data_IF_631374556514
#
_entry.id   IF_631374556514
#
_cell.length_a   1.000
_cell.length_b   1.000
_cell.length_c   1.000
_cell.angle_alpha   90.00
_cell.angle_beta   90.00
_cell.angle_gamma   90.00
#
_symmetry.space_group_name_H-M   'P 1'
#
loop_
_entity.id
_entity.type
_entity.pdbx_description
1 polymer ?
#
# COMPACT_ATOMS: atom_id res chain seq x y z
N UNK A 1 -16.35 15.02 -39.01
CA UNK A 1 -15.56 14.50 -38.12
C UNK A 1 -15.16 15.30 -37.01
N UNK A 2 -15.60 15.07 -35.88
CA UNK A 2 -15.03 15.55 -34.58
C UNK A 2 -14.07 14.95 -34.45
N UNK A 3 -13.01 16.02 -33.79
CA UNK A 3 -11.48 16.28 -33.09
C UNK A 3 -11.89 15.62 -31.88
N UNK A 4 -11.57 14.54 -31.04
CA UNK A 4 -11.60 14.33 -29.57
C UNK A 4 -9.82 15.08 -29.02
N UNK A 5 -10.99 16.16 -28.80
CA UNK A 5 -9.32 16.36 -27.66
C UNK A 5 -9.32 15.92 -26.38
N UNK A 6 -7.86 15.08 -26.39
CA UNK A 6 -7.35 14.42 -25.72
C UNK A 6 -6.89 15.41 -24.33
N UNK A 7 -7.58 15.55 -23.73
CA UNK A 7 -7.37 16.65 -22.16
C UNK A 7 -6.54 15.40 -21.50
N UNK A 8 -4.96 15.97 -21.74
CA UNK A 8 -3.66 14.92 -20.43
C UNK A 8 -4.20 15.84 -19.28
N UNK A 9 -4.87 15.19 -18.21
CA UNK A 9 -5.14 15.64 -17.17
C UNK A 9 -3.16 15.98 -16.54
N UNK A 10 -2.58 17.06 -16.58
CA UNK A 10 -1.60 16.84 -16.01
C UNK A 10 -1.80 16.62 -14.12
N UNK A 11 -1.00 15.76 -13.71
CA UNK A 11 -1.40 15.01 -12.56
C UNK A 11 -0.76 16.24 -11.49
N UNK A 12 -1.42 17.37 -10.89
CA UNK A 12 -1.02 18.30 -9.81
C UNK A 12 0.66 17.51 -9.02
N UNK A 13 1.61 17.95 -9.39
CA UNK A 13 2.87 18.03 -8.97
C UNK A 13 2.40 18.64 -7.09
N UNK A 14 3.49 17.30 -6.20
CA UNK A 14 3.45 18.04 -4.83
C UNK A 14 3.79 19.03 -4.67
N UNK A 15 3.19 20.27 -4.09
CA UNK A 15 3.32 21.55 -3.97
C UNK A 15 4.37 21.69 -2.44
N UNK A 16 5.25 21.31 -2.71
CA UNK A 16 6.89 21.20 -1.56
C UNK A 16 6.65 21.69 0.07
N UNK A 17 5.97 20.97 0.26
CA UNK A 17 5.84 20.89 2.09
C UNK A 17 6.28 20.36 3.22
N UNK A 18 6.27 20.39 4.28
CA UNK A 18 6.67 19.42 5.19
C UNK A 18 5.38 18.45 5.17
N UNK A 19 5.37 17.02 5.18
CA UNK A 19 5.03 15.80 5.23
C UNK A 19 4.88 15.54 6.37
N UNK A 20 3.84 15.54 7.55
CA UNK A 20 4.05 15.31 9.17
C UNK A 20 3.28 13.98 8.92
N UNK A 21 2.19 14.00 8.30
CA UNK A 21 1.38 12.62 8.33
C UNK A 21 0.38 12.48 7.35
N UNK A 22 0.77 11.36 6.36
CA UNK A 22 -0.57 11.02 5.48
C UNK A 22 -0.92 9.57 5.58
N UNK A 23 -2.36 9.74 5.02
CA UNK A 23 -2.38 8.26 4.96
C UNK A 23 -3.30 8.14 3.90
N UNK A 24 -3.29 6.99 3.60
CA UNK A 24 -3.59 6.18 1.97
C UNK A 24 -3.65 4.75 2.10
N UNK A 25 -4.94 4.25 1.36
CA UNK A 25 -5.21 3.20 1.00
C UNK A 25 -6.09 2.52 -0.33
N UNK A 26 -5.71 1.82 -1.05
CA UNK A 26 -6.10 1.15 -2.61
C UNK A 26 -6.30 -0.39 -2.42
N UNK A 27 -7.38 -0.86 -3.16
CA UNK A 27 -7.68 -1.99 -2.99
C UNK A 27 -7.52 -2.22 -4.35
N UNK A 28 -6.66 -3.45 -5.22
CA UNK A 28 -6.44 -4.26 -6.72
C UNK A 28 -7.00 -5.79 -6.16
N UNK A 29 -7.49 -6.09 -7.51
CA UNK A 29 -7.91 -7.52 -7.17
C UNK A 29 -7.69 -7.91 -8.66
N UNK A 30 -7.13 -9.48 -8.84
CA UNK A 30 -7.44 -10.21 -10.17
C UNK A 30 -8.93 -10.92 -9.78
N UNK A 31 -9.28 -11.85 -10.88
CA UNK A 31 -10.26 -12.85 -10.86
C UNK A 31 -10.69 -13.86 -9.35
N UNK A 32 -9.19 -13.98 -8.15
CA UNK A 32 -9.12 -15.01 -7.55
C UNK A 32 -8.87 -14.01 -6.16
N UNK A 33 -9.91 -14.24 -5.10
CA UNK A 33 -10.04 -13.78 -3.43
C UNK A 33 -8.37 -13.61 -3.23
N UNK A 34 -7.50 -14.89 -3.25
CA UNK A 34 -6.17 -15.01 -2.94
C UNK A 34 -5.46 -13.60 -3.55
N UNK A 35 -6.09 -13.31 -4.14
CA UNK A 35 -4.71 -12.17 -5.61
C UNK A 35 -5.07 -10.73 -5.14
N UNK A 36 -6.67 -10.40 -4.15
CA UNK A 36 -6.58 -9.21 -3.58
C UNK A 36 -5.15 -8.65 -2.71
N UNK A 37 -5.66 -7.46 -2.94
CA UNK A 37 -4.08 -6.39 -1.96
C UNK A 37 -4.85 -5.06 -2.05
N UNK A 38 -4.78 -5.29 -0.29
CA UNK A 38 -5.40 -4.04 0.15
C UNK A 38 -4.09 -3.28 1.34
N UNK A 39 -3.26 -2.54 0.62
CA UNK A 39 -1.96 -2.17 1.49
C UNK A 39 -2.86 -0.62 1.70
N UNK A 40 -2.48 -0.32 3.44
CA UNK A 40 -2.72 0.57 4.27
C UNK A 40 -1.30 1.28 4.39
N UNK A 41 -1.24 2.72 4.16
CA UNK A 41 -0.07 3.36 4.06
C UNK A 41 0.08 4.53 4.81
N UNK A 42 1.02 4.59 5.28
CA UNK A 42 1.50 5.74 6.57
C UNK A 42 2.51 5.95 5.86
N UNK A 43 2.68 7.35 5.29
CA UNK A 43 3.56 8.30 4.95
C UNK A 43 4.18 9.65 6.04
N UNK A 44 5.61 9.89 5.78
CA UNK A 44 6.18 11.24 6.62
C UNK A 44 7.29 11.30 6.75
N UNK A 45 7.36 12.39 7.45
CA UNK A 45 8.96 12.66 7.55
C UNK A 45 9.66 12.06 8.95
N UNK A 46 11.04 11.51 8.61
CA UNK A 46 11.66 10.48 9.86
C UNK A 46 12.03 11.61 11.00
N UNK A 47 11.83 12.89 10.94
CA UNK A 47 11.88 13.68 12.19
C UNK A 47 10.55 13.49 12.66
N UNK A 48 9.33 12.93 12.74
CA UNK A 48 8.53 13.44 12.93
C UNK A 48 7.31 12.28 13.11
N UNK A 49 6.43 12.09 13.54
CA UNK A 49 5.12 10.81 13.88
C UNK A 49 5.52 9.61 13.29
N UNK A 50 5.78 9.75 11.90
CA UNK A 50 6.05 8.29 11.02
C UNK A 50 7.99 7.87 11.21
N UNK A 51 8.62 8.60 11.46
CA UNK A 51 9.69 8.04 12.32
C UNK A 51 10.11 7.99 13.04
N UNK A 52 9.38 8.07 13.89
CA UNK A 52 9.04 7.61 15.59
C UNK A 52 8.61 6.39 15.35
N UNK A 53 7.45 6.37 14.77
CA UNK A 53 6.45 4.80 14.53
C UNK A 53 7.39 3.60 14.08
N UNK A 54 7.94 4.30 12.96
CA UNK A 54 8.82 3.41 12.23
C UNK A 54 10.06 2.47 13.03
N UNK A 55 10.79 3.38 13.79
CA UNK A 55 11.75 2.72 14.71
C UNK A 55 11.16 2.28 15.91
N UNK A 56 10.76 2.36 16.30
CA UNK A 56 9.71 1.87 17.35
C UNK A 56 8.86 0.16 17.06
N UNK A 57 8.91 0.26 15.62
CA UNK A 57 8.24 -1.02 15.04
C UNK A 57 9.49 -2.35 15.03
N UNK A 58 10.47 -1.02 14.04
CA UNK A 58 11.73 -2.04 14.47
C UNK A 58 12.34 -2.37 15.49
N UNK A 59 12.05 -2.21 16.73
CA UNK A 59 12.35 -2.37 17.73
C UNK A 59 11.84 -2.91 18.49
N UNK A 60 10.59 -3.43 18.44
CA UNK A 60 9.33 -4.38 18.62
C UNK A 60 8.59 -4.87 18.24
N UNK A 61 9.73 -6.44 18.51
CA UNK A 61 9.26 -7.81 17.52
C UNK A 61 7.92 -8.20 17.96
N UNK A 62 6.61 -8.80 17.71
CA UNK A 62 5.65 -9.13 18.13
C UNK A 62 5.58 -10.48 17.38
N UNK A 63 5.01 -11.47 18.39
CA UNK A 63 4.71 -12.83 17.92
C UNK A 63 3.80 -12.95 16.55
N UNK A 64 4.38 -13.51 15.36
CA UNK A 64 3.03 -13.68 14.01
C UNK A 64 2.47 -12.27 13.43
N UNK A 65 3.36 -11.23 14.02
CA UNK A 65 3.15 -10.12 13.09
C UNK A 65 4.74 -9.15 12.92
N UNK A 66 5.17 -10.46 11.87
CA UNK A 66 6.54 -9.84 11.44
C UNK A 66 6.22 -8.33 9.96
N UNK A 67 7.57 -7.24 11.47
CA UNK A 67 7.84 -6.40 10.56
C UNK A 67 9.21 -6.17 10.06
N UNK A 68 9.49 -6.05 8.73
CA UNK A 68 10.90 -5.86 7.78
C UNK A 68 10.59 -4.55 6.87
N UNK A 69 12.00 -4.28 6.80
CA UNK A 69 12.40 -3.00 5.66
C UNK A 69 12.18 -4.33 4.28
N UNK A 70 11.05 -3.24 3.94
CA UNK A 70 10.87 -3.57 2.20
C UNK A 70 12.30 -3.45 1.55
N UNK A 71 13.12 -4.70 0.65
CA UNK A 71 13.91 -4.58 -0.41
C UNK A 71 14.09 -5.18 -1.13
N UNK A 72 15.15 -4.92 -2.55
CA UNK A 72 14.77 -5.57 -3.34
C UNK A 72 15.61 -6.23 -4.00
N UNK A 73 16.77 -6.34 -3.11
CA UNK A 73 16.95 -8.04 -3.09
C UNK A 73 17.69 -7.72 -1.26
N UNK A 74 18.52 -8.54 -1.03
CA UNK A 74 18.63 -9.13 0.35
C UNK A 74 19.81 -8.08 0.91
N UNK A 75 20.24 -7.02 0.40
CA UNK A 75 21.42 -5.91 0.65
C UNK A 75 20.87 -4.79 0.42
N UNK A 76 19.76 -4.15 -0.63
CA UNK A 76 19.49 -3.22 -1.30
C UNK A 76 17.85 -2.46 -0.82
N UNK A 77 18.09 -1.90 0.39
CA UNK A 77 16.63 -1.15 0.48
C UNK A 77 15.92 -0.78 -0.28
N UNK A 78 14.72 -0.62 -0.36
CA UNK A 78 14.56 1.13 -1.15
C UNK A 78 14.41 2.17 -0.10
N UNK A 79 13.88 3.15 -0.75
CA UNK A 79 13.97 4.74 -0.71
C UNK A 79 12.51 5.16 -1.21
N UNK A 80 11.97 5.98 0.11
CA UNK A 80 12.00 5.94 0.93
C UNK A 80 12.08 4.63 1.77
N UNK A 81 12.94 4.69 3.36
CA UNK A 81 12.70 3.68 4.04
C UNK A 81 11.07 3.25 4.11
N UNK A 82 11.08 1.62 4.38
CA UNK A 82 9.62 1.38 4.07
C UNK A 82 9.78 0.23 4.82
N UNK A 83 8.85 0.14 6.26
CA UNK A 83 8.47 -0.96 6.62
C UNK A 83 6.99 -1.32 6.56
N UNK A 84 7.48 -3.16 5.87
CA UNK A 84 6.09 -3.57 5.78
C UNK A 84 5.97 -4.23 7.30
N UNK A 85 4.26 -4.46 7.78
CA UNK A 85 3.59 -5.07 9.17
C UNK A 85 2.64 -5.56 8.17
N UNK A 86 2.82 -7.48 8.56
CA UNK A 86 1.21 -8.21 8.42
C UNK A 86 0.42 -7.67 9.27
N UNK A 87 -1.03 -7.36 8.97
CA UNK A 87 -2.17 -7.90 9.46
C UNK A 87 -2.47 -9.53 9.86
N UNK A 88 -2.28 -10.11 9.10
CA UNK A 88 -2.77 -11.47 9.17
C UNK A 88 -1.72 -11.98 10.39
N UNK A 89 -1.66 -12.65 11.43
CA UNK A 89 -0.97 -13.68 12.49
C UNK A 89 -0.20 -14.38 11.53
N UNK A 90 0.69 -14.46 11.06
CA UNK A 90 1.75 -15.73 10.62
C UNK A 90 1.70 -16.71 10.96
N UNK A 91 1.43 -17.88 10.60
CA UNK A 91 1.45 -19.17 11.11
C UNK A 91 2.09 -19.88 10.70
N UNK A 92 2.18 -20.17 9.21
CA UNK A 92 2.68 -21.36 8.67
C UNK A 92 4.31 -20.38 7.65
N UNK A 93 5.34 -21.49 7.20
CA UNK A 93 6.23 -21.22 6.74
C UNK A 93 6.02 -20.78 5.14
N UNK A 94 4.48 -21.81 4.70
CA UNK A 94 4.47 -21.16 2.92
C UNK A 94 3.94 -19.37 3.38
N UNK A 95 3.00 -19.40 4.15
CA UNK A 95 2.23 -18.06 4.05
C UNK A 95 3.76 -16.91 4.52
N UNK A 96 4.61 -17.67 5.30
CA UNK A 96 5.38 -16.43 5.13
C UNK A 96 6.58 -16.29 3.98
N UNK A 97 7.31 -17.24 3.18
CA UNK A 97 7.51 -17.11 2.38
C UNK A 97 6.99 -16.86 1.23
N UNK A 98 5.32 -16.71 1.10
CA UNK A 98 4.67 -16.07 0.31
C UNK A 98 4.96 -14.17 0.46
N UNK A 99 4.42 -13.98 1.61
CA UNK A 99 4.48 -12.46 2.47
C UNK A 99 5.36 -12.03 2.26
N UNK A 100 7.28 -12.65 2.57
CA UNK A 100 8.53 -12.46 2.52
C UNK A 100 9.10 -11.98 1.63
N UNK A 101 8.83 -12.69 0.93
CA UNK A 101 9.39 -13.36 -1.44
C UNK A 101 8.31 -12.57 -1.94
N UNK A 102 7.14 -12.46 -1.81
CA UNK A 102 6.50 -11.99 -3.53
C UNK A 102 5.69 -10.78 -2.99
N UNK A 103 5.22 -10.92 -1.87
CA UNK A 103 4.71 -9.49 -1.45
C UNK A 103 5.30 -8.74 -0.67
N UNK A 104 6.38 -8.75 -0.36
CA UNK A 104 7.50 -7.63 -0.39
C UNK A 104 7.93 -7.12 -1.04
N UNK A 105 8.50 -8.14 -2.19
CA UNK A 105 9.49 -7.49 -3.63
C UNK A 105 8.33 -6.79 -4.04
N UNK A 106 6.75 -6.60 -3.95
CA UNK A 106 5.80 -6.02 -4.71
C UNK A 106 5.81 -4.64 -4.47
N UNK A 107 5.70 -4.79 -2.84
CA UNK A 107 5.85 -3.33 -1.99
C UNK A 107 6.76 -2.67 -2.08
N UNK A 108 8.22 -3.35 -2.25
CA UNK A 108 9.33 -2.30 -2.95
C UNK A 108 9.14 -1.84 -4.45
N UNK A 109 8.84 -2.43 -5.40
CA UNK A 109 8.46 -2.11 -6.45
C UNK A 109 7.44 -0.75 -6.68
N UNK A 110 6.05 -1.36 -6.12
CA UNK A 110 5.51 -0.22 -5.93
C UNK A 110 5.63 0.62 -5.36
N UNK A 111 6.43 0.87 -4.07
CA UNK A 111 7.12 2.28 -3.59
C UNK A 111 8.10 3.19 -4.91
N UNK A 112 8.80 2.37 -5.37
CA UNK A 112 9.62 2.98 -6.49
C UNK A 112 9.15 3.27 -7.59
N UNK A 113 7.70 2.78 -8.04
CA UNK A 113 6.60 3.46 -8.90
C UNK A 113 6.35 4.27 -8.15
N UNK A 114 5.95 4.57 -7.07
CA UNK A 114 5.21 6.29 -7.24
C UNK A 114 6.34 7.19 -6.86
N UNK A 115 7.62 6.39 -6.54
CA UNK A 115 8.70 7.74 -6.80
C UNK A 115 9.32 7.79 -8.01
N UNK A 116 9.06 6.66 -9.64
CA UNK A 116 9.27 7.46 -10.62
C UNK A 116 7.87 8.14 -11.32
N UNK A 117 6.95 7.93 -11.06
CA UNK A 117 5.47 8.71 -11.01
C UNK A 117 6.31 10.06 -10.39
N UNK A 118 6.53 10.28 -9.63
CA UNK A 118 6.54 11.86 -9.30
C UNK A 118 5.33 11.76 -7.94
N UNK A 119 4.91 11.55 -7.37
CA UNK A 119 4.08 10.93 -6.28
C UNK A 119 5.07 11.63 -4.75
N UNK A 120 6.10 10.54 -4.83
CA UNK A 120 6.87 10.80 -4.03
C UNK A 120 8.03 11.89 -4.35
N UNK A 121 8.29 12.84 -4.02
CA UNK A 121 9.91 13.66 -4.81
C UNK A 121 11.31 13.48 -4.73
N UNK A 122 12.03 12.98 -5.28
CA UNK A 122 12.73 12.36 -5.36
C UNK A 122 13.76 12.90 -4.72
N UNK A 123 14.09 14.23 -4.21
CA UNK A 123 14.79 15.02 -3.82
C UNK A 123 14.55 14.69 -1.88
N UNK A 124 13.17 13.68 -1.84
CA UNK A 124 12.00 13.89 -0.48
C UNK A 124 12.80 12.21 -0.05
N UNK A 125 13.05 11.36 -0.80
CA UNK A 125 13.10 9.60 -0.49
C UNK A 125 14.09 9.66 0.47
N UNK A 126 14.89 10.33 0.90
CA UNK A 126 15.80 10.22 2.18
C UNK A 126 15.16 10.56 3.51
N UNK A 127 14.47 11.76 3.21
CA UNK A 127 14.03 12.37 4.47
C UNK A 127 12.74 11.78 5.05
N UNK A 128 12.12 10.95 4.18
CA UNK A 128 10.39 10.19 4.34
C UNK A 128 10.69 8.99 4.83
N UNK A 129 10.09 8.66 5.82
CA UNK A 129 9.60 6.64 6.17
C UNK A 129 8.06 6.71 5.37
N UNK A 130 7.99 5.41 5.42
CA UNK A 130 6.88 5.02 4.76
C UNK A 130 6.49 3.53 5.79
N UNK A 131 5.23 3.47 6.06
CA UNK A 131 4.53 2.35 7.06
C UNK A 131 3.62 1.77 6.17
N UNK A 132 3.83 0.63 5.72
CA UNK A 132 2.80 -0.33 4.63
C UNK A 132 2.22 -1.57 5.87
N UNK A 133 0.96 -1.18 6.09
CA UNK A 133 -0.03 -2.84 6.72
C UNK A 133 -0.39 -3.38 5.66
N UNK A 134 0.12 -4.35 5.31
CA UNK A 134 -0.56 -5.74 4.21
C UNK A 134 -1.76 -6.43 5.05
N UNK A 135 -2.84 -6.65 4.32
CA UNK A 135 -3.79 -7.88 4.65
C UNK A 135 -2.97 -8.82 3.16
N UNK A 136 -2.83 -10.12 3.27
CA UNK A 136 -2.28 -11.21 1.95
C UNK A 136 -3.19 -12.27 2.93
N UNK A 137 -4.26 -12.49 2.08
CA UNK A 137 -5.55 -13.57 2.34
C UNK A 137 -5.15 -15.07 2.37
N UNK A 138 -5.63 -14.93 3.77
CA UNK A 138 -4.74 -16.67 4.09
C UNK A 138 -4.79 -17.91 3.22
N UNK A 139 -6.03 -17.47 2.22
CA UNK A 139 -6.34 -18.94 1.76
C UNK A 139 -5.18 -18.84 0.93
N UNK A 140 -4.26 -18.71 0.52
CA UNK A 140 -2.90 -18.58 -0.01
C UNK A 140 -2.19 -19.40 -0.31
N UNK A 141 -2.60 -20.24 0.85
CA UNK A 141 -1.83 -21.55 1.98
C UNK A 141 -2.56 -22.27 0.85
N UNK A 142 -3.61 -22.60 0.85
CA UNK A 142 -4.47 -23.71 0.61
C UNK A 142 -5.14 -23.92 -0.93
N UNK A 143 -4.38 -22.71 -1.60
CA UNK A 143 -4.75 -23.04 -3.54
C UNK A 143 -3.18 -23.21 -3.70
N UNK A 144 -3.26 -23.75 -5.14
CA UNK A 144 -2.50 -23.03 -5.79
C UNK A 144 -2.37 -21.48 -6.47
N UNK A 145 -1.33 -20.89 -6.41
CA UNK A 145 -1.47 -19.13 -6.24
C UNK A 145 -0.31 -18.81 -7.52
N UNK A 146 -0.59 -17.96 -8.43
CA UNK A 146 0.23 -17.53 -9.46
C UNK A 146 1.28 -16.43 -9.12
N UNK A 147 2.63 -16.42 -8.30
CA UNK A 147 3.20 -15.61 -7.80
C UNK A 147 3.14 -13.75 -9.02
N UNK A 148 2.60 -14.31 -10.37
CA UNK A 148 3.40 -13.09 -11.18
C UNK A 148 1.88 -12.22 -11.24
N UNK A 149 0.82 -12.35 -10.59
CA UNK A 149 -1.04 -11.87 -10.55
C UNK A 149 0.06 -11.41 -9.06
N UNK A 150 -0.11 -12.23 -7.84
CA UNK A 150 0.26 -11.35 -6.64
C UNK A 150 0.86 -10.80 -6.47
N UNK A 151 2.50 -10.52 -7.47
CA UNK A 151 3.13 -9.37 -7.25
C UNK A 151 2.46 -8.43 -8.05
N UNK A 152 1.91 -8.59 -9.33
CA UNK A 152 1.33 -7.41 -9.90
C UNK A 152 0.43 -6.89 -9.11
N UNK A 153 -0.71 -7.51 -7.89
CA UNK A 153 -1.73 -6.13 -7.77
C UNK A 153 -1.15 -5.93 -6.55
N UNK A 154 -0.38 -6.51 -5.84
CA UNK A 154 0.28 -5.83 -4.55
C UNK A 154 0.92 -4.76 -5.12
N UNK A 155 2.21 -4.61 -5.88
CA UNK A 155 2.64 -3.88 -6.32
C UNK A 155 1.85 -2.50 -6.94
N UNK A 156 0.56 -2.95 -7.94
CA UNK A 156 -0.13 -1.93 -8.00
C UNK A 156 -1.17 -0.76 -7.48
N UNK A 157 -1.66 -1.92 -5.89
CA UNK A 157 -2.14 -1.55 -5.07
C UNK A 157 -1.29 -0.47 -4.04
N UNK A 158 -0.05 -0.86 -3.50
CA UNK A 158 0.87 -0.49 -3.38
C UNK A 158 1.52 1.54 -3.57
N UNK A 159 1.11 1.26 -5.04
CA UNK A 159 1.41 2.29 -5.73
C UNK A 159 0.47 3.07 -5.69
N UNK A 160 -0.89 3.00 -5.91
CA UNK A 160 -1.89 3.51 -5.47
C UNK A 160 -2.70 4.11 -4.35
N UNK A 161 -2.10 3.47 -3.14
CA UNK A 161 -2.34 4.19 -1.68
C UNK A 161 -1.06 5.02 -1.37
N UNK A 162 0.40 5.09 -2.17
CA UNK A 162 1.11 5.96 -1.87
C UNK A 162 0.28 7.17 -2.46
N UNK A 163 0.16 6.83 -3.81
CA UNK A 163 -0.81 8.19 -4.89
C UNK A 163 -1.58 8.93 -3.69
N UNK A 164 -2.47 8.04 -3.45
CA UNK A 164 -3.54 9.01 -2.70
C UNK A 164 -3.27 9.14 -1.44
N UNK A 165 -2.29 8.55 -0.61
CA UNK A 165 -1.85 9.48 0.39
C UNK A 165 -1.21 10.88 0.01
N UNK A 166 -0.47 10.78 -1.08
CA UNK A 166 0.46 12.15 -0.80
C UNK A 166 -0.45 13.28 -1.51
N UNK A 167 -1.84 12.59 -2.07
CA UNK A 167 -2.39 13.92 -2.64
C UNK A 167 -4.01 14.10 -1.86
N UNK A 168 -4.01 13.41 -0.47
CA UNK A 168 -5.35 13.77 -0.15
C UNK A 168 -6.69 12.88 -0.96
N UNK A 169 -6.04 11.93 -1.32
CA UNK A 169 -7.52 11.25 -2.17
C UNK A 169 -8.63 10.27 -1.04
N UNK A 170 -9.72 10.17 -1.27
CA UNK A 170 -10.34 10.92 -1.65
C UNK A 170 -10.33 12.30 -1.68
N UNK A 171 -11.11 13.27 -1.82
CA UNK A 171 -11.18 14.71 -1.39
C UNK A 171 -12.11 14.73 -0.26
N UNK A 172 -12.31 15.98 0.94
CA UNK A 172 -13.25 15.87 2.16
C UNK A 172 -14.53 16.06 1.59
N UNK A 173 -14.52 16.86 0.30
CA UNK A 173 -15.54 17.39 -0.76
C UNK A 173 -16.37 15.89 -0.99
N UNK A 174 -15.90 15.29 -1.28
CA UNK A 174 -16.30 14.04 -2.53
C UNK A 174 -16.29 13.22 -1.72
N UNK A 175 -15.93 12.90 -0.12
CA UNK A 175 -16.43 12.14 0.35
C UNK A 175 -17.81 12.40 1.15
N UNK A 176 -17.70 13.67 1.29
CA UNK A 176 -19.21 14.48 1.61
C UNK A 176 -20.53 14.34 1.06
N UNK A 177 -19.97 14.60 -0.45
CA UNK A 177 -21.37 14.20 -1.62
C UNK A 177 -21.43 12.59 -1.89
N UNK A 178 -20.67 11.83 -1.40
CA UNK A 178 -20.53 10.20 -1.85
C UNK A 178 -21.04 9.11 -0.85
N UNK A 179 -20.69 10.15 0.54
CA UNK A 179 -21.12 9.05 1.88
C UNK A 179 -22.50 8.41 1.25
N UNK A 180 -23.00 8.10 1.17
CA UNK A 180 -24.60 7.19 1.56
C UNK A 180 -24.46 6.59 -0.04
N UNK A 181 -23.51 6.89 -0.97
CA UNK A 181 -23.66 6.28 -2.00
C UNK A 181 -22.79 5.13 -2.56
N UNK A 182 -21.73 4.90 -1.70
CA UNK A 182 -20.29 4.19 -1.77
C UNK A 182 -20.67 3.01 -0.72
N UNK A 183 -20.97 1.94 -0.85
CA UNK A 183 -21.45 0.92 -0.08
C UNK A 183 -20.04 0.31 1.09
N UNK A 184 -20.20 -0.12 1.92
CA UNK A 184 -19.75 -0.87 2.69
C UNK A 184 -19.20 -2.09 2.36
N UNK A 185 -18.54 -3.04 1.56
CA UNK A 185 -18.62 -4.31 1.19
C UNK A 185 -19.34 -5.18 2.33
N UNK A 186 -18.76 -5.33 3.40
CA UNK A 186 -18.75 -6.19 4.82
C UNK A 186 -20.35 -5.77 5.11
N UNK A 187 -20.66 -4.77 5.58
CA UNK A 187 -22.25 -4.09 5.53
C UNK A 187 -23.18 -4.64 4.46
N UNK A 188 -23.00 -4.58 3.25
CA UNK A 188 -23.56 -5.03 2.23
C UNK A 188 -23.81 -6.42 2.22
N UNK A 189 -23.12 -7.32 2.57
CA UNK A 189 -23.13 -8.58 2.35
C UNK A 189 -23.87 -8.73 3.77
N UNK A 190 -23.77 -8.15 4.63
CA UNK A 190 -25.15 -8.46 6.20
C UNK A 190 -26.04 -8.00 6.42
N UNK A 191 -26.60 -6.67 5.37
CA UNK A 191 -27.65 -6.27 5.27
C UNK A 191 -28.32 -7.75 4.22
N UNK A 192 -27.87 -8.15 2.99
CA UNK A 192 -28.19 -9.51 2.49
C UNK A 192 -28.01 -10.74 3.58
N UNK A 193 -28.02 -10.75 4.41
CA UNK A 193 -27.82 -12.18 5.12
C UNK A 193 -26.51 -13.59 5.10
N UNK A 194 -25.82 -12.67 4.37
CA UNK A 194 -24.36 -13.71 4.03
C UNK A 194 -23.59 -13.63 4.72
N UNK A 195 -23.08 -12.97 5.91
CA UNK A 195 -22.48 -12.84 6.92
C UNK A 195 -23.06 -12.61 8.01
#
# INVERSE_FOLDING_TARGET
MAKKKNSKKTAKKFAGGRIVLRTGEALVEADQAWSAAEPEVLIGELDGPVGYALANLMGGQVKGHTRVFAILNSDVQVRPATVMVSKVTVRSEKYTNILMGTVQAAIAHGVLDAVRAGDIPKNKVNDLGIIISVWLDPSVVEVEIDPKILFQTHREATAKAIHKAMHNEPSIDWLLENQESVPHYFHQLALEGQI
#
